data_IF_799766232623
#
_entry.id   IF_799766232623
#
_cell.length_a   1.000
_cell.length_b   1.000
_cell.length_c   1.000
_cell.angle_alpha   90.00
_cell.angle_beta   90.00
_cell.angle_gamma   90.00
#
_symmetry.space_group_name_H-M   'P 1'
#
loop_
_entity.id
_entity.type
_entity.pdbx_description
1 polymer ?
#
# COMPACT_ATOMS: atom_id res chain seq x y z
N UNK A 1 24.79 -17.37 -8.82
CA UNK A 1 23.80 -17.62 -7.93
C UNK A 1 23.89 -15.85 -7.24
N UNK A 2 22.42 -15.26 -7.50
CA UNK A 2 22.12 -13.99 -7.46
C UNK A 2 21.66 -14.07 -5.87
N UNK A 3 22.33 -13.64 -4.88
CA UNK A 3 21.94 -12.79 -3.48
C UNK A 3 20.72 -12.10 -3.59
N UNK A 4 19.53 -12.26 -3.06
CA UNK A 4 18.13 -11.26 -2.92
C UNK A 4 18.99 -10.64 -2.07
N UNK A 5 19.48 -9.35 -2.61
CA UNK A 5 19.28 -8.20 -1.00
C UNK A 5 18.27 -7.68 -0.55
N UNK A 6 17.98 -8.20 0.55
CA UNK A 6 17.38 -7.61 1.38
C UNK A 6 17.16 -6.44 2.02
N UNK A 7 16.52 -5.34 1.57
CA UNK A 7 16.58 -4.10 1.77
C UNK A 7 16.01 -3.96 3.02
N UNK A 8 17.05 -3.62 3.80
CA UNK A 8 16.61 -3.01 5.56
C UNK A 8 15.56 -1.86 5.45
N UNK A 9 14.26 -2.14 5.79
CA UNK A 9 13.47 -1.21 5.41
C UNK A 9 13.92 0.19 6.48
N UNK A 10 13.69 1.16 6.03
CA UNK A 10 14.12 2.03 6.77
C UNK A 10 12.74 2.69 7.33
N UNK A 11 11.55 2.98 6.63
CA UNK A 11 10.51 3.21 6.49
C UNK A 11 9.49 2.28 7.60
N UNK A 12 9.19 2.27 8.60
CA UNK A 12 7.93 1.51 9.18
C UNK A 12 7.05 0.98 8.26
N UNK A 13 6.17 -0.26 8.73
CA UNK A 13 5.08 -0.38 8.40
C UNK A 13 4.25 0.78 8.49
N UNK A 14 4.07 1.32 9.77
CA UNK A 14 2.89 2.72 10.12
C UNK A 14 3.36 4.21 9.48
N UNK A 15 4.84 3.99 8.77
CA UNK A 15 5.21 5.24 8.11
C UNK A 15 4.09 4.60 6.38
N UNK A 16 4.89 3.86 5.96
CA UNK A 16 4.20 3.15 4.79
C UNK A 16 2.58 3.44 4.78
N UNK A 17 1.60 3.06 5.98
CA UNK A 17 0.53 3.38 5.86
C UNK A 17 0.23 5.04 5.64
N UNK A 18 0.45 6.03 6.44
CA UNK A 18 0.61 7.20 6.15
C UNK A 18 0.74 8.05 5.02
N UNK A 19 1.76 7.22 4.05
CA UNK A 19 1.99 7.51 2.79
C UNK A 19 0.58 6.93 1.93
N UNK A 20 0.26 5.75 1.82
CA UNK A 20 -0.68 5.22 1.28
C UNK A 20 -2.17 6.37 1.49
N UNK A 21 -2.36 6.02 2.50
CA UNK A 21 -3.45 7.09 3.51
C UNK A 21 -3.70 8.51 2.65
N UNK A 22 -2.93 9.52 2.86
CA UNK A 22 -2.38 10.75 2.52
C UNK A 22 -2.65 10.63 0.63
N UNK A 23 -2.34 9.56 -0.33
CA UNK A 23 -2.33 9.33 -1.17
C UNK A 23 -4.02 9.12 -1.69
N UNK A 24 -4.61 8.07 -0.37
CA UNK A 24 -6.21 7.60 -0.85
C UNK A 24 -7.30 8.78 -0.66
N UNK A 25 -7.04 9.43 0.57
CA UNK A 25 -7.80 10.02 0.92
C UNK A 25 -8.74 10.95 0.52
N UNK A 26 -8.18 12.05 -0.52
CA UNK A 26 -8.42 12.26 -1.50
C UNK A 26 -9.26 12.21 -2.75
N UNK A 27 -8.88 10.90 -3.06
CA UNK A 27 -9.44 9.61 -3.96
C UNK A 27 -10.95 9.56 -3.54
N UNK A 28 -10.65 8.68 -2.58
CA UNK A 28 -12.03 7.53 -2.07
C UNK A 28 -12.97 8.47 -0.76
N UNK A 29 -13.04 9.55 -0.25
CA UNK A 29 -12.99 10.56 0.75
C UNK A 29 -13.23 10.29 2.14
N UNK A 30 -13.50 9.01 2.12
CA UNK A 30 -13.90 8.29 3.31
C UNK A 30 -13.01 6.87 3.26
N UNK A 31 -12.46 6.31 4.28
CA UNK A 31 -11.74 5.12 4.26
C UNK A 31 -11.87 4.18 5.05
N UNK A 32 -13.05 4.61 6.13
CA UNK A 32 -13.65 4.01 7.32
C UNK A 32 -14.04 2.43 6.93
N UNK A 33 -14.57 2.38 5.77
CA UNK A 33 -15.23 0.86 5.37
C UNK A 33 -13.97 0.05 4.51
N UNK A 34 -12.53 0.49 4.58
CA UNK A 34 -11.76 -0.11 4.33
C UNK A 34 -11.12 -0.68 5.55
N UNK A 35 -10.67 -1.61 5.25
CA UNK A 35 -9.64 -2.97 6.24
C UNK A 35 -8.71 -2.66 5.29
N UNK A 36 -6.92 -2.56 6.16
CA UNK A 36 -5.68 -2.11 5.40
C UNK A 36 -4.83 -3.48 5.75
N UNK A 37 -4.48 -4.16 4.72
CA UNK A 37 -3.54 -5.34 5.05
C UNK A 37 -1.71 -4.50 4.12
N UNK A 38 -0.83 -5.11 5.26
CA UNK A 38 0.20 -4.59 4.79
C UNK A 38 1.26 -5.56 4.70
N UNK A 39 2.01 -5.69 3.94
CA UNK A 39 3.43 -6.81 4.22
C UNK A 39 4.68 -6.02 3.16
N UNK A 40 5.55 -6.81 4.24
CA UNK A 40 6.93 -5.90 3.35
C UNK A 40 7.26 -7.52 2.58
N UNK A 41 7.72 -6.71 1.22
CA UNK A 41 8.40 -7.43 0.01
C UNK A 41 9.41 -7.03 -0.22
N UNK A 42 10.29 -7.64 -1.17
CA UNK A 42 11.64 -7.34 -1.82
C UNK A 42 11.30 -5.99 -2.85
N UNK A 43 10.41 -5.24 -2.94
CA UNK A 43 10.15 -4.33 -3.79
C UNK A 43 9.33 -3.33 -3.01
N UNK A 44 9.10 -3.69 -2.05
CA UNK A 44 8.46 -2.67 -0.92
C UNK A 44 7.91 -2.79 0.00
N UNK A 45 7.02 -2.15 0.39
CA UNK A 45 5.93 -1.75 1.35
C UNK A 45 4.59 -1.97 0.50
N UNK A 46 4.00 -3.38 0.34
CA UNK A 46 2.70 -3.63 -0.26
C UNK A 46 1.44 -3.13 0.98
N UNK A 47 0.77 -1.96 0.33
CA UNK A 47 -0.52 -1.57 0.99
C UNK A 47 -1.67 -1.80 0.16
N UNK A 48 -2.37 -2.48 1.00
CA UNK A 48 -3.54 -2.76 -0.02
C UNK A 48 -5.04 -3.13 1.30
N UNK A 49 -5.85 -2.00 0.17
CA UNK A 49 -7.25 -1.56 1.35
C UNK A 49 -8.31 -2.96 0.34
N UNK A 50 -8.85 -3.37 1.35
CA UNK A 50 -9.88 -4.27 1.26
C UNK A 50 -10.90 -3.44 1.96
N UNK A 51 -12.54 -3.97 0.94
CA UNK A 51 -13.84 -3.26 1.43
C UNK A 51 -14.25 -4.42 2.59
N UNK A 52 -14.51 -3.82 3.94
CA UNK A 52 -15.31 -4.60 4.81
C UNK A 52 -16.67 -5.62 4.75
N UNK A 53 -17.25 -5.01 3.45
CA UNK A 53 -17.96 -5.77 2.87
C UNK A 53 -18.11 -6.06 1.34
N UNK A 54 -18.47 -6.98 0.63
CA UNK A 54 -18.39 -7.71 -0.74
C UNK A 54 -19.36 -6.77 -1.35
N UNK A 55 -19.48 -5.20 -1.27
CA UNK A 55 -20.13 -4.50 -2.25
C UNK A 55 -19.20 -3.95 -4.04
N UNK A 56 -19.57 -5.75 -4.63
CA UNK A 56 -19.62 -4.69 -6.44
C UNK A 56 -18.10 -5.13 -6.43
N UNK A 57 -17.30 -5.70 -7.08
CA UNK A 57 -16.23 -5.58 -7.61
C UNK A 57 -15.97 -4.46 -8.17
N UNK A 58 -15.27 -3.52 -7.12
CA UNK A 58 -14.83 -2.25 -7.85
C UNK A 58 -12.87 -2.53 -7.10
N UNK A 59 -12.59 -1.44 -7.72
CA UNK A 59 -10.82 -0.78 -7.32
C UNK A 59 -10.73 -1.26 -5.76
N UNK A 60 -9.96 -2.07 -5.75
CA UNK A 60 -9.15 -2.48 -4.66
C UNK A 60 -7.81 -1.60 -4.81
N UNK A 61 -7.62 -0.12 -4.01
CA UNK A 61 -6.37 0.39 -4.07
C UNK A 61 -5.59 -0.62 -3.62
N UNK A 62 -4.26 -0.70 -4.74
CA UNK A 62 -3.21 -0.88 -4.33
C UNK A 62 -2.00 -0.54 -4.51
N UNK A 63 -0.60 -0.33 -3.32
CA UNK A 63 0.08 0.33 -3.05
C UNK A 63 1.51 -0.27 -3.17
N UNK A 64 2.50 0.40 -4.33
CA UNK A 64 3.83 -0.53 -3.58
C UNK A 64 4.66 0.50 -3.33
N UNK A 65 5.04 1.15 -2.05
CA UNK A 65 5.76 2.03 -1.44
C UNK A 65 7.24 1.61 -1.04
N UNK A 66 8.36 2.23 -1.45
CA UNK A 66 9.88 1.87 -1.33
C UNK A 66 10.70 1.85 -0.17
N UNK A 67 10.78 1.18 0.29
CA UNK A 67 10.92 0.45 1.55
C UNK A 67 12.13 1.46 2.48
N UNK A 68 12.60 2.07 1.55
CA UNK A 68 14.11 2.70 2.33
C UNK A 68 13.86 4.64 1.67
N UNK A 69 13.15 5.12 0.70
CA UNK A 69 12.58 6.72 0.43
C UNK A 69 11.49 6.81 0.74
N UNK A 70 10.51 5.69 0.86
CA UNK A 70 8.96 6.15 1.29
C UNK A 70 8.03 6.59 -0.18
N UNK A 71 8.93 6.63 -1.43
CA UNK A 71 8.30 6.72 -2.35
C UNK A 71 7.08 5.71 -2.98
N UNK A 72 6.26 5.79 -3.66
CA UNK A 72 5.04 5.28 -4.48
C UNK A 72 5.78 4.91 -5.73
N UNK A 73 5.89 3.77 -5.52
CA UNK A 73 6.39 3.28 -6.78
C UNK A 73 5.34 2.67 -7.66
N UNK A 74 4.25 2.29 -7.02
CA UNK A 74 3.68 1.75 -7.91
C UNK A 74 1.81 2.15 -7.24
N UNK A 75 1.07 2.78 -7.80
CA UNK A 75 -0.23 2.81 -7.29
C UNK A 75 -1.18 2.09 -8.77
N UNK A 76 -2.04 1.18 -7.98
CA UNK A 76 -3.53 0.83 -8.99
C UNK A 76 -4.99 1.23 -8.56
N UNK A 77 -5.61 1.67 -8.95
CA UNK A 77 -7.54 1.84 -8.67
C UNK A 77 -7.59 0.87 -10.18
N UNK A 78 -8.47 -0.28 -9.34
CA UNK A 78 -9.37 -0.65 -10.42
C UNK A 78 -10.49 0.18 -10.58
N UNK A 79 -10.75 0.36 -11.91
CA UNK A 79 -12.02 1.35 -12.32
C UNK A 79 -13.05 0.47 -12.90
#
# INVERSE_FOLDING_TARGET
MMSAVMTIPTISRQQAIAIAEADALPVYRNLDDLTLEVSLHNDGWHVEYQMRKPRHAGGRPHYVIDAVTGEIVSKKYYQ
#
